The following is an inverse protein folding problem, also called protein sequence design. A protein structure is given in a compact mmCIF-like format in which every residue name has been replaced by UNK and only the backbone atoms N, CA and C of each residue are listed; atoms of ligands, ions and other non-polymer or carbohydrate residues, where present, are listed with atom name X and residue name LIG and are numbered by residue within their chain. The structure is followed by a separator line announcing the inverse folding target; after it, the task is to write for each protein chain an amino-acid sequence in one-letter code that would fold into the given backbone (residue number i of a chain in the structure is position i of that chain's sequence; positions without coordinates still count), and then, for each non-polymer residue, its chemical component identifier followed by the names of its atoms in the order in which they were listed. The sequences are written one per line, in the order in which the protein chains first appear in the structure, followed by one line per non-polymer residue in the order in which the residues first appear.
data_IF_533064667210
#
_entry.id   IF_533064667210
#
_cell.length_a   1.000
_cell.length_b   1.000
_cell.length_c   1.000
_cell.angle_alpha   90.00
_cell.angle_beta   90.00
_cell.angle_gamma   90.00
#
_symmetry.space_group_name_H-M   'P 1'
#
loop_
_entity.id
_entity.type
_entity.pdbx_description
1 polymer ?
#
# COMPACT_ATOMS: atom_id res chain seq x y z
N UNK A 1 -18.44 -15.12 -28.42
CA UNK A 1 -18.33 -13.41 -29.40
C UNK A 1 -17.33 -13.82 -29.52
N UNK A 2 -16.36 -13.00 -30.16
CA UNK A 2 -14.54 -13.04 -30.42
C UNK A 2 -14.54 -11.62 -30.03
N UNK A 3 -13.98 -12.17 -28.35
CA UNK A 3 -14.05 -11.15 -27.54
C UNK A 3 -12.33 -10.11 -28.10
N UNK A 4 -12.57 -9.26 -29.45
CA UNK A 4 -11.42 -8.51 -30.21
C UNK A 4 -11.29 -7.29 -28.32
N UNK A 5 -9.73 -7.79 -27.77
CA UNK A 5 -9.52 -6.48 -27.44
C UNK A 5 -8.91 -5.31 -27.57
N UNK A 6 -8.73 -4.07 -27.60
CA UNK A 6 -8.14 -3.08 -27.59
C UNK A 6 -7.30 -2.75 -26.61
N UNK A 7 -6.45 -1.64 -27.06
CA UNK A 7 -5.85 -0.72 -26.18
C UNK A 7 -6.90 0.60 -26.14
N UNK A 8 -7.16 0.71 -24.63
CA UNK A 8 -7.51 2.52 -24.30
C UNK A 8 -6.05 3.47 -23.69
N UNK A 9 -4.91 2.95 -23.70
CA UNK A 9 -4.27 4.20 -23.94
C UNK A 9 -3.05 3.64 -22.88
N UNK A 10 -2.15 4.07 -22.66
CA UNK A 10 -0.87 3.66 -21.59
C UNK A 10 -1.15 4.54 -20.53
N UNK A 11 -0.41 4.14 -19.45
CA UNK A 11 -0.27 4.57 -18.16
C UNK A 11 0.36 6.51 -18.33
N UNK A 12 1.31 6.15 -19.53
CA UNK A 12 2.05 7.67 -19.42
C UNK A 12 1.00 8.39 -20.35
N UNK A 13 0.48 7.98 -21.10
CA UNK A 13 -0.84 9.04 -22.05
C UNK A 13 -2.00 9.18 -21.82
N UNK A 14 -1.84 8.42 -20.49
CA UNK A 14 -4.11 8.59 -19.72
C UNK A 14 -3.92 8.81 -18.84
N UNK A 15 -2.59 9.02 -17.27
CA UNK A 15 -2.49 9.42 -16.08
C UNK A 15 -1.26 10.00 -16.31
N UNK A 16 0.00 9.78 -16.38
CA UNK A 16 0.87 10.61 -15.34
C UNK A 16 1.86 10.74 -17.23
N UNK A 17 1.62 11.54 -17.63
CA UNK A 17 2.64 12.28 -18.86
C UNK A 17 4.19 12.18 -18.58
N UNK A 18 4.65 12.12 -17.39
CA UNK A 18 5.76 11.86 -16.63
C UNK A 18 6.58 10.55 -16.18
N UNK A 19 5.45 9.43 -16.40
CA UNK A 19 5.93 8.31 -15.60
C UNK A 19 5.24 7.32 -16.59
N UNK A 20 6.18 6.05 -16.97
CA UNK A 20 6.20 5.17 -17.86
C UNK A 20 5.35 4.41 -17.62
N UNK A 21 5.25 3.56 -16.06
CA UNK A 21 4.14 3.19 -15.32
C UNK A 21 3.44 3.44 -14.06
N UNK A 22 2.91 2.53 -14.02
CA UNK A 22 2.43 2.45 -11.89
C UNK A 22 3.88 2.51 -11.39
N UNK A 23 4.75 1.54 -11.60
CA UNK A 23 5.84 0.82 -10.74
C UNK A 23 6.72 1.84 -10.67
N UNK A 24 6.76 2.61 -12.07
CA UNK A 24 7.54 4.05 -12.50
C UNK A 24 7.29 5.15 -10.81
N UNK A 25 6.45 5.18 -11.26
CA UNK A 25 5.39 6.06 -9.93
C UNK A 25 5.60 5.85 -8.23
N UNK A 26 5.47 4.49 -8.21
CA UNK A 26 6.06 3.79 -6.85
C UNK A 26 8.05 4.33 -6.81
N UNK A 27 8.76 3.96 -7.73
CA UNK A 27 10.01 4.15 -7.59
C UNK A 27 10.47 5.75 -7.63
N UNK A 28 9.45 6.83 -8.17
CA UNK A 28 9.76 8.35 -7.99
C UNK A 28 9.80 9.23 -6.54
N UNK A 29 8.50 8.00 -5.74
CA UNK A 29 8.11 8.50 -4.84
C UNK A 29 9.17 7.72 -3.45
N UNK A 30 9.60 6.60 -3.88
CA UNK A 30 10.79 6.05 -3.20
C UNK A 30 11.79 6.36 -3.09
N UNK A 31 12.08 7.36 -4.64
CA UNK A 31 13.78 7.68 -4.87
C UNK A 31 13.60 8.91 -4.11
N UNK A 32 12.44 9.47 -3.66
CA UNK A 32 12.54 10.79 -2.51
C UNK A 32 13.10 10.74 -1.35
N UNK A 33 13.28 9.28 -0.88
CA UNK A 33 13.80 8.94 0.16
C UNK A 33 15.29 9.09 0.43
N UNK A 34 15.60 8.20 1.75
CA UNK A 34 17.03 8.18 2.20
C UNK A 34 17.58 6.70 1.52
N UNK A 35 18.70 6.56 1.49
CA UNK A 35 19.61 5.47 0.77
C UNK A 35 18.97 4.19 1.26
N UNK A 36 19.63 4.67 2.94
CA UNK A 36 18.86 3.20 3.88
C UNK A 36 17.48 2.50 4.17
N UNK A 37 17.22 3.40 4.13
CA UNK A 37 15.53 3.12 3.86
C UNK A 37 15.08 2.33 2.69
N UNK A 38 15.35 3.13 1.34
CA UNK A 38 15.52 2.38 -0.12
C UNK A 38 15.86 1.16 -0.29
N UNK A 39 17.10 0.87 0.33
CA UNK A 39 17.59 -0.61 0.40
C UNK A 39 17.00 -1.42 1.34
N UNK A 40 16.44 -1.07 2.35
CA UNK A 40 15.72 -1.92 3.13
C UNK A 40 14.45 -2.01 2.43
N UNK A 41 14.03 -1.39 1.80
CA UNK A 41 12.30 -1.46 1.33
C UNK A 41 12.61 -2.60 -0.06
N UNK A 42 13.79 -2.73 -0.15
CA UNK A 42 13.95 -3.86 -1.30
C UNK A 42 14.58 -4.91 -0.90
N UNK A 43 15.47 -4.85 0.09
CA UNK A 43 15.76 -6.24 0.70
C UNK A 43 14.42 -6.87 1.36
N UNK A 44 13.67 -6.50 2.04
CA UNK A 44 13.17 -6.43 3.01
C UNK A 44 11.59 -7.36 2.37
N UNK A 45 11.67 -7.12 0.74
CA UNK A 45 10.39 -6.87 0.13
C UNK A 45 9.47 -6.20 -0.28
N UNK A 46 9.48 -5.32 0.62
CA UNK A 46 8.24 -4.11 0.70
C UNK A 46 8.14 -3.33 -0.37
N UNK A 47 9.00 -3.04 -1.09
CA UNK A 47 8.96 -2.49 -2.52
C UNK A 47 7.99 -3.13 -3.72
N UNK A 48 8.47 -4.35 -3.35
CA UNK A 48 7.55 -5.73 -4.43
C UNK A 48 5.72 -5.10 -3.78
N UNK A 49 5.88 -5.09 -2.20
CA UNK A 49 4.51 -5.37 -1.83
C UNK A 49 3.75 -4.35 -2.01
N UNK A 50 4.38 -2.85 -1.91
CA UNK A 50 3.68 -1.69 -2.39
C UNK A 50 3.47 -1.74 -3.93
N UNK A 51 3.79 -2.02 -5.07
CA UNK A 51 3.62 -2.11 -6.18
C UNK A 51 2.48 -3.01 -6.85
N UNK A 52 2.70 -4.20 -5.97
CA UNK A 52 1.28 -4.79 -5.79
C UNK A 52 0.22 -4.47 -5.45
N UNK A 53 0.62 -3.84 -4.02
CA UNK A 53 -0.77 -3.00 -3.36
C UNK A 53 -1.62 -2.16 -4.16
N UNK A 54 -0.22 -1.08 -5.02
CA UNK A 54 -0.92 -0.30 -6.08
C UNK A 54 -1.26 -1.19 -7.31
N UNK A 55 -0.59 -1.58 -7.79
CA UNK A 55 -1.41 -1.94 -9.11
C UNK A 55 -3.11 -2.97 -8.66
N UNK A 56 -2.64 -3.51 -7.46
CA UNK A 56 -4.35 -3.58 -6.87
C UNK A 56 -5.27 -2.96 -6.92
N UNK A 57 -5.26 -1.08 -6.39
CA UNK A 57 -5.96 -0.46 -6.24
C UNK A 57 -6.56 -0.07 -7.73
N UNK A 58 -5.32 0.18 -8.54
CA UNK A 58 -5.37 0.69 -9.99
C UNK A 58 -6.70 -0.52 -10.32
N UNK A 59 -6.33 -1.60 -10.27
CA UNK A 59 -7.33 -2.40 -11.34
C UNK A 59 -8.18 -2.98 -10.75
N UNK A 60 -8.71 -2.96 -9.10
CA UNK A 60 -10.04 -2.42 -8.32
C UNK A 60 -10.96 -1.13 -8.51
N UNK A 61 -10.44 -0.15 -9.38
CA UNK A 61 -11.33 1.22 -9.10
C UNK A 61 -11.52 0.74 -11.14
N UNK A 62 -11.03 0.56 -11.70
CA UNK A 62 -11.01 0.17 -13.25
C UNK A 62 -12.59 -0.81 -13.37
N UNK A 63 -13.86 -0.03 -14.61
CA UNK A 63 -14.64 -1.50 -14.59
C UNK A 63 -14.05 -2.82 -14.92
N UNK A 64 -14.72 -3.55 -14.58
CA UNK A 64 -14.39 -5.10 -14.67
C UNK A 64 -13.88 -5.87 -16.22
N UNK A 65 -14.66 -4.59 -16.99
CA UNK A 65 -13.76 -5.44 -18.27
C UNK A 65 -12.44 -5.01 -18.91
N UNK A 66 -11.82 -3.83 -17.79
CA UNK A 66 -10.75 -3.42 -18.48
C UNK A 66 -10.24 -3.65 -17.22
N UNK A 67 -8.52 -3.53 -17.65
CA UNK A 67 -7.41 -4.04 -16.70
C UNK A 67 -5.85 -4.09 -17.38
N UNK A 68 -5.44 -3.52 -15.89
CA UNK A 68 -3.74 -3.09 -16.63
C UNK A 68 -3.11 -4.12 -16.71
N UNK A 69 -2.53 -4.28 -18.01
CA UNK A 69 -1.43 -5.45 -18.49
C UNK A 69 -0.67 -4.29 -18.66
N UNK A 70 0.49 -4.68 -17.82
CA UNK A 70 2.17 -4.01 -17.50
C UNK A 70 2.25 -2.26 -17.81
N UNK A 71 1.92 -1.88 -18.67
CA UNK A 71 1.77 -0.10 -18.47
C UNK A 71 0.52 -0.05 -19.52
N UNK A 72 0.10 -0.93 -19.82
CA UNK A 72 -1.50 -0.35 -21.21
C UNK A 72 -3.00 -0.88 -20.30
N UNK A 73 -3.94 0.01 -20.64
CA UNK A 73 -5.33 -0.58 -20.38
C UNK A 73 -5.67 -1.01 -21.51
N UNK A 74 -5.96 -2.49 -21.38
CA UNK A 74 -6.78 -3.42 -22.43
C UNK A 74 -8.30 -3.37 -22.00
N UNK A 75 -9.17 -3.20 -22.71
CA UNK A 75 -10.59 -3.54 -22.69
C UNK A 75 -11.38 -4.04 -23.71
N UNK A 76 -12.61 -4.29 -23.96
CA UNK A 76 -13.75 -4.55 -25.27
C UNK A 76 -13.49 -3.95 -26.38
N UNK A 77 -13.17 -3.78 -27.55
CA UNK A 77 -12.87 -3.14 -28.60
C UNK A 77 -14.78 -2.44 -28.59
N UNK A 78 -15.68 -3.22 -28.51
CA UNK A 78 -16.86 -2.63 -29.01
C UNK A 78 -17.67 -3.15 -27.31
N UNK A 79 -17.28 -2.22 -26.58
CA UNK A 79 -18.16 -2.11 -25.20
C UNK A 79 -19.36 -2.03 -25.24
N UNK A 80 -20.23 -2.60 -24.69
CA UNK A 80 -21.66 -3.03 -24.98
C UNK A 80 -22.25 -1.13 -24.24
N UNK A 81 -23.54 -0.72 -24.16
CA UNK A 81 -23.72 0.70 -24.19
C UNK A 81 -24.34 0.81 -22.61
N UNK A 82 -24.28 -0.11 -21.63
CA UNK A 82 -24.11 0.03 -20.28
C UNK A 82 -22.98 -0.16 -19.77
N UNK A 83 -21.98 -1.24 -20.48
CA UNK A 83 -20.45 -1.56 -19.74
C UNK A 83 -20.23 -0.85 -18.71
N UNK A 84 -19.80 0.73 -19.20
CA UNK A 84 -19.06 2.13 -18.14
C UNK A 84 -20.21 2.66 -17.27
N UNK A 85 -21.23 2.09 -17.29
CA UNK A 85 -22.96 3.00 -16.17
C UNK A 85 -22.09 2.74 -14.96
N UNK A 86 -22.13 4.33 -14.31
CA UNK A 86 -21.45 4.46 -13.12
C UNK A 86 -19.81 4.67 -12.83
N UNK A 87 -19.04 4.92 -14.32
CA UNK A 87 -17.71 5.28 -14.30
C UNK A 87 -17.55 6.30 -14.89
N UNK A 88 -16.72 7.23 -14.45
CA UNK A 88 -16.45 8.82 -15.11
C UNK A 88 -15.88 8.70 -16.70
N UNK A 89 -17.09 9.43 -17.17
CA UNK A 89 -16.71 9.32 -18.97
C UNK A 89 -16.44 11.30 -19.14
N UNK A 90 -15.87 10.98 -20.19
CA UNK A 90 -14.67 12.43 -20.69
C UNK A 90 -16.09 12.98 -21.52
N UNK A 91 -15.71 14.30 -22.43
CA UNK A 91 -17.17 15.22 -23.07
C UNK A 91 -17.52 14.18 -24.30
N UNK A 92 -16.77 13.09 -24.65
CA UNK A 92 -17.32 12.78 -25.85
C UNK A 92 -18.02 11.14 -25.48
N UNK A 93 -18.29 10.93 -24.62
CA UNK A 93 -18.92 9.89 -23.45
C UNK A 93 -17.95 8.87 -23.18
N UNK A 94 -16.68 8.98 -23.77
CA UNK A 94 -15.53 7.74 -23.52
C UNK A 94 -15.25 7.34 -22.01
N UNK A 95 -14.49 6.39 -21.88
CA UNK A 95 -14.16 5.96 -20.20
C UNK A 95 -13.03 7.30 -20.27
N UNK A 96 -12.83 7.94 -18.70
CA UNK A 96 -12.12 8.53 -18.57
C UNK A 96 -11.42 7.95 -17.36
N UNK A 97 -10.42 7.31 -18.19
CA UNK A 97 -9.86 6.76 -17.23
C UNK A 97 -8.70 7.32 -15.84
N UNK A 98 -8.43 8.50 -16.36
CA UNK A 98 -7.75 9.32 -15.46
C UNK A 98 -8.75 9.71 -14.05
N UNK A 99 -9.65 10.33 -14.49
CA UNK A 99 -10.74 10.73 -13.39
C UNK A 99 -11.26 9.09 -12.50
N UNK A 100 -10.80 7.94 -13.59
CA UNK A 100 -11.61 6.88 -12.51
C UNK A 100 -11.11 6.45 -11.61
N UNK A 101 -9.51 6.91 -11.93
CA UNK A 101 -8.06 6.43 -11.12
C UNK A 101 -7.85 8.24 -10.07
N UNK A 102 -8.30 8.97 -10.29
CA UNK A 102 -8.04 9.69 -9.48
C UNK A 102 -7.70 10.26 -7.95
N UNK A 103 -8.70 9.11 -7.08
CA UNK A 103 -8.82 8.92 -5.64
C UNK A 103 -7.93 8.28 -5.40
N UNK A 104 -6.83 7.73 -6.20
CA UNK A 104 -5.80 6.03 -5.95
C UNK A 104 -4.85 7.41 -5.06
N UNK A 105 -4.56 6.92 -3.62
CA UNK A 105 -3.56 7.54 -3.41
C UNK A 105 -2.56 6.86 -2.93
N UNK A 106 -0.89 6.63 -3.28
CA UNK A 106 -0.15 6.09 -3.55
C UNK A 106 0.32 6.46 -1.78
N UNK A 107 0.47 7.25 -1.46
CA UNK A 107 1.26 7.58 -0.34
C UNK A 107 0.96 6.86 1.09
N UNK A 108 -0.35 6.76 1.02
CA UNK A 108 -1.09 5.82 2.37
C UNK A 108 -0.91 4.26 2.05
N UNK A 109 -0.47 3.83 1.21
CA UNK A 109 -0.02 2.23 0.42
C UNK A 109 1.43 2.34 0.93
N UNK A 110 2.54 3.41 0.70
CA UNK A 110 3.67 3.09 0.97
C UNK A 110 3.99 3.24 2.99
N UNK A 111 2.92 4.12 3.19
CA UNK A 111 3.13 4.52 4.64
C UNK A 111 2.82 2.67 5.43
N UNK A 112 1.54 2.57 4.92
CA UNK A 112 1.45 1.09 5.28
C UNK A 112 2.05 0.21 5.11
N UNK A 113 3.13 0.24 3.89
CA UNK A 113 4.51 -1.10 4.14
C UNK A 113 5.69 -1.16 4.27
N UNK A 114 5.36 0.24 4.87
CA UNK A 114 7.31 1.10 5.84
C UNK A 114 7.37 -0.27 6.58
N UNK A 115 8.62 -0.77 6.62
CA UNK A 115 9.55 -1.60 7.62
C UNK A 115 9.86 -0.64 8.77
N UNK A 116 9.08 -0.78 9.97
CA UNK A 116 9.12 -0.40 11.46
C UNK A 116 9.81 -1.35 11.83
N UNK A 117 11.25 -1.06 12.48
CA UNK A 117 11.74 -1.50 13.71
C UNK A 117 11.22 -1.28 15.08
N UNK A 118 10.95 -2.30 15.82
CA UNK A 118 10.71 -2.05 17.20
C UNK A 118 11.12 -1.38 17.65
N UNK A 119 12.51 -0.83 17.98
CA UNK A 119 12.61 0.94 18.36
C UNK A 119 12.04 1.75 17.97
N UNK A 120 11.26 1.83 16.79
CA UNK A 120 10.58 2.97 16.07
C UNK A 120 9.36 2.52 16.29
N UNK A 121 8.77 1.27 16.88
CA UNK A 121 7.47 1.13 17.20
C UNK A 121 7.31 1.39 18.41
N UNK A 122 8.26 1.43 19.38
CA UNK A 122 7.80 1.64 20.99
C UNK A 122 8.07 3.21 21.17
N UNK A 123 8.69 4.11 19.93
CA UNK A 123 8.95 4.99 20.15
C UNK A 123 7.32 6.06 20.05
N UNK A 124 7.09 5.68 18.53
CA UNK A 124 6.64 6.75 17.59
C UNK A 124 5.19 5.89 17.79
N UNK A 125 4.52 4.73 17.31
CA UNK A 125 3.26 3.92 17.58
C UNK A 125 3.25 4.08 19.18
N UNK A 126 4.24 3.47 20.10
CA UNK A 126 3.35 3.47 21.27
C UNK A 126 3.41 4.38 22.09
N UNK A 127 4.17 5.35 22.03
CA UNK A 127 4.62 6.78 22.18
C UNK A 127 5.15 6.52 23.78
N UNK A 128 6.47 5.51 23.74
CA UNK A 128 6.77 4.70 24.87
C UNK A 128 7.84 5.50 25.57
N UNK A 129 8.01 6.20 26.53
CA UNK A 129 8.58 7.10 27.16
C UNK A 129 9.87 6.12 28.16
N UNK A 130 9.88 4.81 27.58
CA UNK A 130 10.71 3.51 28.85
C UNK A 130 12.23 4.20 28.20
N UNK A 131 13.01 4.09 28.89
CA UNK A 131 14.75 3.95 28.36
C UNK A 131 15.26 2.43 27.26
N UNK A 132 13.89 1.69 27.41
CA UNK A 132 14.06 0.71 26.39
C UNK A 132 12.68 0.58 25.47
N UNK A 133 12.66 0.97 24.79
CA UNK A 133 11.22 0.99 24.02
C UNK A 133 10.81 -0.22 23.06
N UNK A 134 12.26 -0.85 22.27
CA UNK A 134 12.18 -1.84 22.33
C UNK A 134 11.83 -2.89 22.58
N UNK A 135 11.97 -2.94 23.66
CA UNK A 135 11.32 -4.19 24.52
C UNK A 135 10.09 -4.19 24.72
N UNK A 136 9.48 -2.77 25.17
CA UNK A 136 8.24 -2.36 25.29
C UNK A 136 7.20 -2.86 23.60
N UNK A 137 7.83 -2.47 22.93
CA UNK A 137 7.26 -3.17 21.60
C UNK A 137 7.30 -4.43 21.35
N UNK A 138 8.74 -4.92 21.22
CA UNK A 138 8.61 -6.62 20.98
C UNK A 138 7.31 -7.47 22.40
N UNK A 139 7.38 -7.02 23.54
CA UNK A 139 6.20 -7.40 24.52
C UNK A 139 5.09 -7.19 24.34
N UNK A 140 4.77 -5.84 23.25
CA UNK A 140 3.55 -5.62 22.59
C UNK A 140 3.08 -6.01 21.09
N UNK A 141 4.39 -6.64 20.93
CA UNK A 141 4.29 -7.72 19.29
C UNK A 141 3.66 -8.75 19.37
N UNK A 142 4.30 -9.70 20.94
CA UNK A 142 4.13 -10.94 20.77
C UNK A 142 2.78 -10.73 21.72
N UNK A 143 1.98 -10.25 22.29
CA UNK A 143 0.96 -9.95 22.88
C UNK A 143 0.02 -9.76 21.87
N UNK A 144 0.21 -9.19 20.39
CA UNK A 144 -0.74 -8.78 19.84
C UNK A 144 -0.90 -9.92 18.57
N UNK A 145 0.12 -11.28 18.56
CA UNK A 145 0.13 -11.46 17.84
C UNK A 145 1.33 -10.97 16.59
N UNK A 146 1.55 -10.17 16.30
CA UNK A 146 2.05 -9.66 14.89
C UNK A 146 3.61 -9.95 15.24
N UNK A 147 3.54 -10.87 13.73
CA UNK A 147 4.95 -11.42 13.50
C UNK A 147 5.49 -10.33 12.85
N UNK A 148 6.94 -10.26 12.81
CA UNK A 148 8.21 -9.68 12.03
C UNK A 148 7.78 -10.13 10.18
N UNK A 149 7.94 -9.70 10.00
CA UNK A 149 7.84 -9.67 7.90
C UNK A 149 8.98 -9.99 7.48
N UNK A 150 9.90 -9.10 7.99
CA UNK A 150 11.30 -9.75 7.60
C UNK A 150 12.34 -9.54 8.60
N UNK A 151 13.45 -10.49 8.76
CA UNK A 151 14.43 -10.34 9.79
C UNK A 151 15.74 -10.53 8.73
N UNK A 152 16.72 -9.14 9.06
CA UNK A 152 18.28 -9.26 8.08
C UNK A 152 18.38 -7.97 8.57
N UNK A 153 19.53 -7.26 8.34
CA UNK A 153 20.88 -6.53 8.53
C UNK A 153 19.80 -5.29 8.91
N UNK A 154 20.21 -4.42 9.98
CA UNK A 154 20.04 -3.07 9.86
C UNK A 154 20.65 -1.81 9.15
N UNK A 155 20.47 -0.85 8.42
CA UNK A 155 21.19 -0.37 7.22
C UNK A 155 22.50 0.28 7.93
N UNK A 156 21.98 1.47 9.02
CA UNK A 156 22.70 2.04 9.58
C UNK A 156 24.03 0.65 10.60
N UNK A 157 23.42 -0.10 11.18
CA UNK A 157 24.31 -0.95 11.85
C UNK A 157 25.15 -1.79 11.59
N UNK A 158 24.27 -2.50 10.33
CA UNK A 158 24.85 -3.76 9.64
C UNK A 158 24.35 -5.25 10.94
N UNK A 159 23.38 -4.83 11.81
CA UNK A 159 23.22 -5.75 12.83
C UNK A 159 21.76 -6.15 12.54
N UNK A 160 21.60 -7.93 12.95
CA UNK A 160 20.37 -8.50 12.21
C UNK A 160 19.32 -7.86 13.56
N UNK A 161 17.87 -7.72 12.73
CA UNK A 161 17.16 -7.41 13.45
C UNK A 161 16.04 -7.91 12.60
N UNK A 162 14.08 -7.45 13.56
CA UNK A 162 13.21 -7.98 12.96
C UNK A 162 12.76 -6.23 12.55
N UNK A 163 11.70 -6.42 11.38
CA UNK A 163 11.02 -5.50 10.89
C UNK A 163 9.24 -5.97 11.16
N UNK A 164 8.82 -4.77 11.14
CA UNK A 164 7.28 -4.93 10.60
C UNK A 164 6.39 -4.11 10.03
N UNK A 165 5.42 -4.56 9.14
CA UNK A 165 5.17 -3.39 8.66
C UNK A 165 4.39 -2.74 9.27
N UNK A 166 4.39 -1.33 8.72
CA UNK A 166 3.67 -0.31 9.85
C UNK A 166 1.93 -0.31 10.13
N UNK A 167 1.34 -0.67 8.39
CA UNK A 167 0.04 -1.01 8.72
C UNK A 167 -0.51 -2.22 9.79
N UNK A 168 0.31 -3.58 9.53
CA UNK A 168 0.14 -4.25 10.85
C UNK A 168 0.08 -4.12 12.26
N UNK A 169 1.15 -3.27 12.19
CA UNK A 169 1.19 -2.62 13.75
C UNK A 169 0.58 -1.97 14.22
N UNK A 170 0.26 -0.40 13.42
CA UNK A 170 -1.00 -0.07 13.56
C UNK A 170 -2.51 -0.28 13.67
N UNK A 171 -2.93 -1.47 12.87
CA UNK A 171 -4.35 -2.23 13.11
C UNK A 171 -4.47 -2.58 14.04
N UNK A 172 -2.57 -3.58 14.35
CA UNK A 172 -3.09 -4.28 15.83
C UNK A 172 -3.51 -3.41 16.95
N UNK A 173 -2.87 -2.19 17.14
CA UNK A 173 -2.84 -1.08 18.18
C UNK A 173 -4.37 -0.67 18.48
N UNK A 174 -5.20 -0.55 17.12
CA UNK A 174 -6.55 0.07 17.19
C UNK A 174 -7.54 -0.92 17.21
N UNK A 175 -7.33 -2.37 17.31
CA UNK A 175 -8.40 -3.49 17.50
C UNK A 175 -8.36 -3.52 18.99
N UNK A 176 -6.93 -3.49 19.70
CA UNK A 176 -7.11 -2.75 21.23
C UNK A 176 -8.11 -1.76 21.85
N UNK A 177 -8.21 -0.70 21.04
CA UNK A 177 -8.84 0.48 21.74
C UNK A 177 -10.46 0.00 21.75
N UNK A 178 -11.21 -1.01 20.89
CA UNK A 178 -12.31 -1.75 20.74
C UNK A 178 -12.82 -2.62 22.10
N UNK A 179 -11.95 -3.52 22.94
CA UNK A 179 -11.86 -4.25 23.53
C UNK A 179 -11.19 -3.92 25.50
N UNK A 180 -11.77 -2.71 25.27
CA UNK A 180 -11.03 -1.56 26.87
C UNK A 180 -12.56 -1.89 27.39
N UNK A 181 -13.69 -2.26 26.99
CA UNK A 181 -15.08 -2.63 28.21
C UNK A 181 -14.67 -3.80 29.04
N UNK A 182 -13.91 -3.27 30.44
CA UNK A 182 -13.75 -3.75 31.88
C UNK A 182 -15.52 -4.26 31.82
N UNK A 183 -16.16 -5.93 31.59
CA UNK A 183 -17.01 -6.09 32.04
C UNK A 183 -17.05 -6.49 33.62
N UNK A 184 -15.75 -5.65 34.25
CA UNK A 184 -15.83 -6.02 36.03
C UNK A 184 -16.00 -4.97 36.75
N UNK A 185 -16.94 -4.27 36.74
CA UNK A 185 -17.03 -3.23 37.78
C UNK A 185 -18.72 -2.89 37.47
N UNK A 186 -19.78 -3.68 37.42
CA UNK A 186 -21.11 -3.10 37.71
C UNK A 186 -21.40 -4.24 38.91
N UNK A 187 -21.30 -3.37 40.67
CA UNK A 187 -22.13 -3.32 41.63
C UNK A 187 -21.68 -4.36 42.58
N UNK A 188 -20.90 -4.16 43.36
CA UNK A 188 -21.23 -5.03 45.20
C UNK A 188 -22.04 -3.99 45.20
#
# INVERSE_FOLDING_TARGET
MSDTTKSYGTWCNRINQYSTSPDADVLNVINGGDSDWRELLENSGALALIRDEYRNAINAALPPSISLCGDEFIGPAYPDDDEFDGYATDKHGALDLAAVLEDIDLEPIVERNDPLTLESIGRHELKSQSKTPGKVASAAMARYGVKAFYHGPNPQSGRAQSYFLAGEVRAALEARLGQGKRTDRDAA
#
